data_IF_747319623506
#
_entry.id   IF_747319623506
#
_cell.length_a   1.000
_cell.length_b   1.000
_cell.length_c   1.000
_cell.angle_alpha   90.00
_cell.angle_beta   90.00
_cell.angle_gamma   90.00
#
_symmetry.space_group_name_H-M   'P 1'
#
loop_
_entity.id
_entity.type
_entity.pdbx_description
1 polymer ?
#
# COMPACT_ATOMS: atom_id res chain seq x y z
N UNK A 1 -53.78 -38.25 59.83
CA UNK A 1 -53.62 -38.23 58.55
C UNK A 1 -53.63 -36.61 58.37
N UNK A 2 -52.07 -36.08 58.26
CA UNK A 2 -51.51 -34.71 58.09
C UNK A 2 -51.21 -34.56 57.37
N UNK A 3 -51.04 -33.38 56.61
CA UNK A 3 -50.19 -33.24 55.32
C UNK A 3 -49.18 -32.67 55.15
N UNK A 4 -48.21 -32.63 54.13
CA UNK A 4 -47.23 -31.87 53.60
C UNK A 4 -47.00 -31.26 52.13
N UNK A 5 -47.24 -29.66 52.88
CA UNK A 5 -47.37 -28.87 51.64
C UNK A 5 -46.10 -28.53 50.90
N UNK A 6 -45.31 -29.23 49.58
CA UNK A 6 -44.40 -28.84 49.06
C UNK A 6 -43.99 -27.21 48.60
N UNK A 7 -43.50 -26.42 49.32
CA UNK A 7 -43.22 -24.81 49.25
C UNK A 7 -42.26 -24.94 48.13
N UNK A 8 -42.59 -24.45 46.88
CA UNK A 8 -41.32 -24.18 45.41
C UNK A 8 -41.01 -22.91 46.04
N UNK A 9 -39.18 -22.63 45.58
CA UNK A 9 -38.85 -21.44 45.41
C UNK A 9 -38.28 -21.57 44.45
N UNK A 10 -38.91 -19.81 43.98
CA UNK A 10 -38.41 -19.87 42.12
C UNK A 10 -36.95 -18.99 42.56
N UNK A 11 -35.69 -19.05 41.74
CA UNK A 11 -34.68 -18.48 42.01
C UNK A 11 -34.94 -17.17 40.55
N UNK A 12 -34.54 -15.68 40.86
CA UNK A 12 -34.50 -15.11 39.76
C UNK A 12 -33.23 -15.37 38.73
N UNK A 13 -33.32 -15.57 37.55
CA UNK A 13 -32.45 -15.61 36.76
C UNK A 13 -31.59 -14.02 36.58
N UNK A 14 -30.33 -13.74 36.65
CA UNK A 14 -30.02 -12.60 36.41
C UNK A 14 -29.69 -12.36 34.80
N UNK A 15 -30.07 -11.42 34.55
CA UNK A 15 -29.96 -10.60 33.12
C UNK A 15 -28.50 -10.54 32.78
N UNK A 16 -27.92 -10.80 32.38
CA UNK A 16 -26.15 -10.01 32.03
C UNK A 16 -26.71 -9.29 30.79
N UNK A 17 -26.12 -8.07 31.03
CA UNK A 17 -25.93 -6.83 30.18
C UNK A 17 -25.45 -7.16 28.96
N UNK A 18 -25.95 -6.97 27.63
CA UNK A 18 -25.15 -7.36 26.00
C UNK A 18 -23.91 -5.96 25.97
N UNK A 19 -22.80 -6.04 26.59
CA UNK A 19 -22.05 -5.02 26.39
C UNK A 19 -22.21 -4.94 24.48
N UNK A 20 -22.63 -3.42 23.67
CA UNK A 20 -22.26 -3.03 22.58
C UNK A 20 -21.04 -3.15 21.65
N UNK A 21 -21.11 -4.48 21.05
CA UNK A 21 -19.72 -4.64 20.52
C UNK A 21 -19.52 -3.43 19.36
N UNK A 22 -18.68 -2.74 19.30
CA UNK A 22 -17.93 -1.14 18.46
C UNK A 22 -17.99 -2.19 17.06
N UNK A 23 -19.05 -1.77 16.06
CA UNK A 23 -18.81 -2.14 14.79
C UNK A 23 -17.73 -1.54 13.78
N UNK A 24 -16.80 -2.92 13.51
CA UNK A 24 -16.28 -3.17 12.92
C UNK A 24 -15.07 -2.15 12.75
N UNK A 25 -13.68 -2.44 13.24
CA UNK A 25 -12.42 -1.66 13.19
C UNK A 25 -12.46 -1.94 11.05
N UNK A 26 -12.30 -1.33 10.33
CA UNK A 26 -12.25 -1.72 8.95
C UNK A 26 -10.92 -2.42 8.77
N UNK A 27 -11.13 -3.78 8.51
CA UNK A 27 -10.06 -4.68 7.79
C UNK A 27 -9.64 -3.97 6.70
N UNK A 28 -8.30 -3.28 6.97
CA UNK A 28 -7.74 -2.62 5.36
C UNK A 28 -7.63 -4.10 4.48
N UNK A 29 -8.24 -4.18 3.41
CA UNK A 29 -8.25 -5.05 2.49
C UNK A 29 -6.84 -5.53 2.25
N UNK A 30 -7.06 -6.90 2.33
CA UNK A 30 -5.25 -7.93 2.55
C UNK A 30 -4.60 -7.72 1.04
N UNK A 31 -4.98 -7.05 0.47
CA UNK A 31 -4.24 -6.45 -1.06
C UNK A 31 -3.15 -4.94 -0.89
N UNK A 32 -3.81 -4.30 -0.21
CA UNK A 32 -2.75 -2.92 0.15
C UNK A 32 -1.37 -3.37 0.72
N UNK A 33 -0.18 -2.49 -0.18
CA UNK A 33 1.22 -2.43 0.49
C UNK A 33 1.46 -1.12 1.41
N UNK A 34 0.16 -0.29 0.58
CA UNK A 34 0.67 1.26 1.09
C UNK A 34 1.36 1.71 2.17
N UNK A 35 0.67 0.68 3.49
CA UNK A 35 0.93 0.88 4.57
C UNK A 35 2.07 0.61 5.00
N UNK A 36 2.98 -0.40 4.35
CA UNK A 36 3.90 -1.00 4.77
C UNK A 36 5.26 0.01 4.88
N UNK A 37 5.08 1.40 3.95
CA UNK A 37 5.85 1.95 3.78
C UNK A 37 5.96 3.04 4.89
N UNK A 38 7.12 3.89 5.45
CA UNK A 38 6.97 4.87 6.29
C UNK A 38 8.18 6.05 5.79
N UNK A 39 8.25 7.21 6.12
CA UNK A 39 8.88 8.23 5.55
C UNK A 39 9.81 8.40 6.60
N UNK A 40 10.21 7.49 7.47
CA UNK A 40 11.23 7.58 8.52
C UNK A 40 12.25 6.81 8.42
N UNK A 41 13.29 6.63 8.57
CA UNK A 41 14.34 5.59 9.30
C UNK A 41 13.71 4.83 10.77
N UNK A 42 13.93 3.46 10.04
CA UNK A 42 13.86 2.46 11.82
C UNK A 42 14.73 3.32 12.93
N UNK A 43 14.57 3.40 14.17
CA UNK A 43 15.19 3.44 15.07
C UNK A 43 16.10 2.91 15.43
N UNK A 44 17.44 3.00 15.61
CA UNK A 44 18.67 2.23 15.79
C UNK A 44 17.84 1.10 16.97
N UNK A 45 19.00 -0.57 16.36
CA UNK A 45 18.17 -1.33 17.22
C UNK A 45 16.74 -1.52 16.96
N UNK A 46 15.55 -1.18 16.08
CA UNK A 46 14.62 -2.02 15.74
C UNK A 46 14.92 -2.96 15.20
N UNK A 47 14.04 -4.16 15.50
CA UNK A 47 14.17 -5.83 14.93
C UNK A 47 13.80 -5.78 13.76
N UNK A 48 14.29 -7.02 13.21
CA UNK A 48 14.13 -7.42 11.81
C UNK A 48 14.88 -5.94 10.86
N UNK A 49 14.88 -6.74 9.37
CA UNK A 49 15.68 -6.38 8.73
C UNK A 49 15.01 -5.19 7.53
N UNK A 50 15.48 -4.24 7.56
CA UNK A 50 14.73 -2.52 6.89
C UNK A 50 15.50 -2.32 5.65
N UNK A 51 14.72 -2.29 4.46
CA UNK A 51 15.31 -1.52 3.20
C UNK A 51 15.00 0.16 2.83
N UNK A 52 15.90 0.78 2.80
CA UNK A 52 15.70 1.95 2.92
C UNK A 52 15.56 2.11 0.55
N UNK A 53 14.27 2.65 -0.17
CA UNK A 53 14.28 3.10 -1.30
C UNK A 53 13.73 4.42 -1.41
N UNK A 54 13.46 5.18 -2.93
CA UNK A 54 13.65 6.40 -3.47
C UNK A 54 12.54 6.41 -4.31
N UNK A 55 10.94 6.88 -3.75
CA UNK A 55 10.38 7.00 -5.06
C UNK A 55 11.08 8.14 -5.93
N UNK A 56 11.17 8.55 -7.17
CA UNK A 56 11.11 9.05 -8.26
C UNK A 56 10.44 10.30 -8.43
N UNK A 57 11.09 11.19 -8.26
CA UNK A 57 10.01 12.18 -8.66
C UNK A 57 9.22 12.41 -10.04
N UNK A 58 8.14 12.95 -9.87
CA UNK A 58 7.29 12.95 -10.98
C UNK A 58 7.33 14.56 -11.77
N UNK A 59 7.47 14.28 -12.52
CA UNK A 59 7.89 15.91 -12.84
C UNK A 59 6.70 15.87 -14.25
N UNK A 60 5.83 16.94 -13.99
CA UNK A 60 4.98 17.18 -15.52
C UNK A 60 5.22 18.60 -16.45
N UNK A 61 4.91 18.04 -17.39
CA UNK A 61 5.47 19.46 -18.07
C UNK A 61 3.54 19.88 -18.31
N UNK A 62 3.27 21.46 -18.01
CA UNK A 62 1.81 21.48 -18.34
C UNK A 62 1.83 22.67 -19.28
N UNK A 63 0.82 22.45 -20.68
CA UNK A 63 1.24 23.37 -20.62
C UNK A 63 -0.56 24.32 -20.80
N UNK A 64 -0.60 25.40 -20.67
CA UNK A 64 -1.67 26.76 -20.47
C UNK A 64 -2.05 27.54 -21.41
N UNK A 65 -3.08 27.94 -21.63
CA UNK A 65 -3.74 28.75 -22.33
C UNK A 65 -3.58 30.11 -21.56
N UNK A 66 -3.07 31.35 -21.06
CA UNK A 66 -3.57 32.18 -20.41
C UNK A 66 -4.06 33.56 -21.07
N UNK A 67 -5.31 33.91 -21.01
CA UNK A 67 -5.69 35.18 -21.68
C UNK A 67 -5.34 36.32 -21.10
N UNK A 68 -4.47 36.91 -22.29
CA UNK A 68 -3.94 38.39 -22.37
C UNK A 68 -4.77 39.18 -22.63
N UNK A 69 -5.69 39.28 -23.43
CA UNK A 69 -7.05 39.88 -22.96
C UNK A 69 -8.19 39.25 -23.27
N UNK A 70 -9.18 40.18 -22.64
CA UNK A 70 -10.38 39.75 -22.78
C UNK A 70 -11.00 40.00 -24.29
N UNK A 71 -12.13 39.18 -24.69
CA UNK A 71 -12.74 39.75 -25.50
C UNK A 71 -13.37 41.06 -25.07
N UNK A 72 -13.39 41.76 -26.37
CA UNK A 72 -14.24 43.08 -26.12
C UNK A 72 -15.64 43.44 -27.33
N UNK A 73 -16.85 43.69 -26.78
CA UNK A 73 -18.72 43.39 -26.95
C UNK A 73 -18.93 44.96 -27.18
N UNK A 74 -19.77 45.69 -28.13
CA UNK A 74 -20.63 46.19 -28.20
C UNK A 74 -21.45 46.46 -26.98
N UNK A 75 -21.52 47.28 -26.07
CA UNK A 75 -22.51 47.50 -24.95
C UNK A 75 -24.06 47.47 -25.61
N UNK A 76 -24.41 47.93 -26.53
CA UNK A 76 -25.52 48.44 -26.87
C UNK A 76 -26.00 46.89 -27.78
N UNK A 77 -25.36 46.13 -28.71
CA UNK A 77 -25.52 45.09 -29.70
C UNK A 77 -25.29 43.64 -29.23
N UNK A 78 -24.25 43.54 -28.45
CA UNK A 78 -23.21 42.17 -27.26
C UNK A 78 -22.82 42.02 -28.80
N UNK A 79 -22.24 42.19 -29.59
CA UNK A 79 -21.78 41.78 -30.95
C UNK A 79 -19.98 41.98 -30.28
N UNK A 80 -19.48 41.40 -30.60
CA UNK A 80 -17.65 41.10 -30.06
C UNK A 80 -17.31 41.75 -31.44
N UNK A 81 -16.52 42.95 -30.84
CA UNK A 81 -15.97 44.43 -31.51
C UNK A 81 -14.37 43.64 -31.78
N UNK A 82 -13.75 43.09 -30.52
CA UNK A 82 -12.87 41.99 -30.56
C UNK A 82 -12.39 40.66 -29.93
N UNK A 83 -11.83 40.14 -30.67
CA UNK A 83 -11.74 38.54 -30.04
C UNK A 83 -10.61 38.50 -29.12
N UNK A 84 -11.30 38.08 -27.77
CA UNK A 84 -9.94 37.64 -26.80
C UNK A 84 -8.54 37.34 -27.51
N UNK A 85 -7.53 37.63 -26.77
CA UNK A 85 -6.23 37.24 -27.34
C UNK A 85 -5.39 36.07 -26.44
N UNK A 86 -4.93 35.14 -26.90
CA UNK A 86 -4.23 34.29 -25.80
C UNK A 86 -2.94 33.93 -26.36
N UNK A 87 -2.18 33.40 -25.08
CA UNK A 87 -0.94 32.92 -25.33
C UNK A 87 -0.62 31.63 -24.43
N UNK A 88 0.01 30.82 -25.14
CA UNK A 88 0.43 29.12 -24.72
C UNK A 88 1.54 29.76 -23.56
N UNK A 89 1.54 28.94 -22.55
CA UNK A 89 2.79 28.60 -22.06
C UNK A 89 3.19 27.62 -21.12
N UNK A 90 4.17 27.23 -21.28
CA UNK A 90 4.44 26.30 -21.11
C UNK A 90 5.72 26.06 -19.94
N UNK A 91 5.41 24.99 -18.98
CA UNK A 91 6.34 25.23 -17.89
C UNK A 91 6.17 23.97 -17.27
N UNK A 92 7.47 23.41 -16.68
CA UNK A 92 7.67 22.15 -15.50
C UNK A 92 6.89 22.46 -14.04
N UNK A 93 6.63 21.36 -13.87
CA UNK A 93 6.07 21.41 -12.48
C UNK A 93 5.92 20.35 -11.86
N UNK A 94 6.40 20.18 -10.75
CA UNK A 94 6.95 18.93 -9.61
C UNK A 94 5.90 18.46 -9.18
N UNK A 95 4.80 17.72 -9.45
CA UNK A 95 3.82 16.95 -9.01
C UNK A 95 4.09 15.74 -7.81
N UNK A 96 5.29 15.27 -8.06
CA UNK A 96 5.78 14.52 -6.25
C UNK A 96 7.26 15.21 -6.69
N UNK A 97 7.35 15.38 -5.04
CA UNK A 97 9.22 15.34 -5.01
C UNK A 97 9.63 13.58 -4.33
N UNK A 98 11.10 13.80 -5.02
CA UNK A 98 11.45 12.50 -3.91
C UNK A 98 11.33 12.53 -2.80
N UNK A 99 10.94 11.34 -2.55
CA UNK A 99 10.79 11.04 -0.82
C UNK A 99 11.20 9.76 -0.68
N UNK A 100 12.25 9.75 0.00
CA UNK A 100 12.86 8.47 0.69
C UNK A 100 11.51 7.76 1.31
N UNK A 101 12.04 6.15 1.44
CA UNK A 101 10.63 5.40 1.86
C UNK A 101 11.59 4.28 2.46
N UNK A 102 11.44 3.60 4.41
CA UNK A 102 11.57 2.95 4.76
C UNK A 102 10.60 1.57 5.09
N UNK A 103 10.87 0.30 4.53
CA UNK A 103 9.53 -0.97 5.11
C UNK A 103 10.78 -1.93 5.21
N UNK A 104 10.11 -2.96 5.96
CA UNK A 104 10.50 -4.04 6.54
C UNK A 104 10.38 -5.15 5.34
N UNK A 105 11.85 -6.09 5.00
CA UNK A 105 12.16 -6.75 3.59
C UNK A 105 12.85 -8.39 4.73
N UNK A 106 12.72 -9.31 4.21
CA UNK A 106 13.39 -10.73 4.49
C UNK A 106 14.82 -10.18 4.79
N UNK A 107 15.26 -10.86 5.83
CA UNK A 107 16.51 -10.89 6.09
C UNK A 107 17.35 -11.67 5.07
N UNK A 108 18.66 -11.28 5.74
CA UNK A 108 19.71 -11.95 3.81
C UNK A 108 19.91 -13.64 4.22
N UNK A 109 19.73 -13.83 5.23
CA UNK A 109 19.32 -15.32 6.08
C UNK A 109 18.69 -16.01 5.25
N UNK A 110 17.61 -15.46 5.39
CA UNK A 110 15.81 -16.28 5.07
C UNK A 110 15.50 -16.31 3.60
N UNK A 111 16.38 -15.71 2.84
CA UNK A 111 16.59 -15.11 1.49
C UNK A 111 17.85 -16.47 0.68
N UNK A 112 17.41 -17.66 1.28
CA UNK A 112 18.50 -19.07 0.41
C UNK A 112 17.79 -19.07 -1.07
N UNK A 113 19.08 -19.60 -1.63
CA UNK A 113 18.92 -19.96 -3.31
C UNK A 113 17.26 -20.83 -3.26
N UNK A 114 16.65 -21.87 -2.30
CA UNK A 114 15.35 -22.53 -1.83
C UNK A 114 14.52 -21.59 -1.82
N UNK A 115 14.65 -20.41 -1.02
CA UNK A 115 13.47 -19.77 -0.63
C UNK A 115 13.77 -18.65 -2.13
N UNK A 116 14.23 -18.50 -2.96
CA UNK A 116 14.48 -17.32 -4.09
C UNK A 116 13.63 -18.16 -5.03
N UNK A 117 13.78 -19.60 -5.23
CA UNK A 117 13.43 -20.21 -6.32
C UNK A 117 12.05 -20.51 -5.73
N UNK A 118 11.30 -20.26 -4.55
CA UNK A 118 9.94 -20.53 -4.07
C UNK A 118 9.06 -18.69 -4.69
N UNK A 119 9.83 -18.16 -4.42
CA UNK A 119 9.71 -16.57 -4.67
C UNK A 119 9.48 -16.39 -6.29
N UNK A 120 10.10 -16.66 -6.78
CA UNK A 120 10.48 -17.34 -8.32
C UNK A 120 8.86 -17.98 -9.09
N UNK A 121 9.07 -19.08 -8.64
CA UNK A 121 7.82 -19.77 -8.55
C UNK A 121 6.17 -19.70 -8.29
N UNK A 122 5.94 -18.56 -7.12
CA UNK A 122 5.07 -17.63 -6.76
C UNK A 122 4.42 -16.69 -8.01
N UNK A 123 5.85 -15.81 -8.29
CA UNK A 123 5.73 -14.74 -9.03
C UNK A 123 5.07 -14.86 -10.96
N UNK A 124 5.89 -16.56 -10.86
CA UNK A 124 5.61 -17.11 -12.70
C UNK A 124 4.35 -17.90 -12.48
N UNK A 125 3.69 -18.12 -11.34
CA UNK A 125 2.55 -18.82 -11.27
C UNK A 125 1.14 -17.55 -11.56
N UNK A 126 1.61 -16.64 -11.23
CA UNK A 126 0.63 -15.20 -11.31
C UNK A 126 1.10 -14.09 -12.79
N UNK A 127 1.94 -15.05 -13.64
CA UNK A 127 2.36 -14.62 -14.89
C UNK A 127 3.51 -13.22 -14.81
N UNK A 128 3.92 -13.03 -13.53
CA UNK A 128 4.85 -11.92 -13.50
C UNK A 128 6.18 -12.16 -14.00
N UNK A 129 6.89 -13.65 -13.81
CA UNK A 129 7.94 -13.71 -14.20
C UNK A 129 7.66 -15.40 -15.54
N UNK A 130 8.64 -14.88 -15.92
CA UNK A 130 8.93 -16.06 -17.36
C UNK A 130 10.30 -17.01 -16.91
N UNK A 131 10.17 -18.31 -17.60
CA UNK A 131 11.42 -18.71 -17.44
C UNK A 131 11.53 -20.05 -16.61
N UNK A 132 12.70 -20.50 -15.89
CA UNK A 132 13.21 -21.87 -15.07
C UNK A 132 13.23 -20.86 -13.43
N UNK A 133 13.08 -20.52 -12.66
CA UNK A 133 13.44 -20.31 -11.38
C UNK A 133 15.02 -20.55 -11.72
N UNK A 134 15.76 -19.50 -11.28
CA UNK A 134 17.46 -19.13 -10.76
C UNK A 134 17.55 -19.36 -9.74
N UNK A 135 16.68 -19.58 -8.65
CA UNK A 135 17.51 -19.42 -7.39
C UNK A 135 18.10 -18.21 -7.02
N UNK A 136 18.18 -16.92 -7.89
CA UNK A 136 19.01 -16.20 -7.84
C UNK A 136 17.83 -14.73 -7.61
N UNK A 137 18.29 -14.02 -6.58
CA UNK A 137 18.28 -12.07 -6.93
C UNK A 137 17.75 -11.74 -8.09
N UNK A 138 17.90 -12.00 -9.43
CA UNK A 138 18.44 -11.14 -10.32
C UNK A 138 17.04 -10.33 -11.19
N UNK A 139 17.39 -9.49 -11.75
CA UNK A 139 16.62 -8.31 -12.83
C UNK A 139 15.80 -8.78 -13.18
N UNK A 140 15.10 -9.93 -13.48
CA UNK A 140 14.46 -10.21 -13.87
C UNK A 140 12.90 -10.66 -12.56
N UNK A 141 13.22 -11.07 -11.86
CA UNK A 141 12.72 -10.98 -10.46
C UNK A 141 12.84 -9.90 -10.16
N UNK A 142 13.71 -9.06 -9.65
CA UNK A 142 13.78 -7.71 -8.96
C UNK A 142 12.37 -6.90 -9.61
N UNK A 143 12.44 -6.79 -11.28
CA UNK A 143 11.15 -6.65 -11.96
C UNK A 143 10.12 -6.71 -11.33
N UNK A 144 9.60 -8.31 -11.42
CA UNK A 144 8.46 -9.16 -11.37
C UNK A 144 8.21 -8.66 -10.06
N UNK A 145 9.13 -8.43 -8.99
CA UNK A 145 8.18 -8.15 -7.61
C UNK A 145 8.08 -6.59 -7.91
N UNK A 146 8.88 -5.93 -8.16
CA UNK A 146 8.23 -4.58 -8.61
C UNK A 146 6.63 -4.45 -9.24
N UNK A 147 6.39 -5.61 -10.31
CA UNK A 147 5.34 -5.51 -10.70
C UNK A 147 3.96 -6.07 -9.94
N UNK A 148 4.70 -6.77 -9.01
CA UNK A 148 3.48 -7.36 -7.84
C UNK A 148 3.25 -6.14 -6.87
N UNK A 149 4.04 -5.53 -6.31
CA UNK A 149 4.03 -4.57 -5.09
C UNK A 149 3.47 -3.34 -6.04
N UNK A 150 3.65 -2.83 -6.95
CA UNK A 150 2.99 -1.21 -7.51
C UNK A 150 1.80 -1.31 -7.36
N UNK A 151 1.01 -2.03 -8.24
CA UNK A 151 -0.48 -1.97 -8.05
C UNK A 151 -1.35 -1.81 -6.53
N UNK A 152 -0.28 -2.47 -5.79
CA UNK A 152 -1.01 -2.35 -4.49
C UNK A 152 -0.14 -1.52 -3.25
N UNK A 153 0.26 -0.53 -4.19
CA UNK A 153 1.06 0.68 -3.59
C UNK A 153 2.16 1.19 -2.91
N UNK A 154 2.98 -0.32 -3.54
CA UNK A 154 4.30 -0.22 -2.93
C UNK A 154 4.85 -0.06 -4.31
N UNK A 155 5.70 0.93 -4.74
CA UNK A 155 6.78 0.46 -6.02
C UNK A 155 7.79 0.76 -5.57
N UNK A 156 8.59 -0.86 -5.20
CA UNK A 156 9.74 -1.06 -5.18
C UNK A 156 10.04 -2.38 -5.92
N UNK A 157 11.44 -2.71 -6.21
CA UNK A 157 11.81 -3.68 -6.87
C UNK A 157 12.26 -4.62 -5.56
N UNK A 158 12.62 -4.09 -4.42
CA UNK A 158 13.04 -4.63 -2.95
C UNK A 158 11.67 -5.48 -2.64
N UNK A 159 11.39 -6.82 -2.27
CA UNK A 159 10.78 -7.51 -1.96
C UNK A 159 10.58 -6.99 -0.39
N UNK A 160 9.26 -6.68 -0.08
CA UNK A 160 8.62 -6.15 1.06
C UNK A 160 8.40 -7.49 2.05
N UNK A 161 8.54 -7.44 3.52
CA UNK A 161 8.44 -8.57 4.64
C UNK A 161 6.85 -8.67 4.00
N UNK A 162 6.21 -8.32 3.82
CA UNK A 162 4.80 -8.40 4.01
C UNK A 162 4.55 -9.05 2.32
N UNK A 163 4.78 -8.44 1.65
CA UNK A 163 4.89 -9.24 0.51
C UNK A 163 5.33 -10.56 0.38
N UNK A 164 6.67 -11.03 0.50
CA UNK A 164 6.68 -12.36 0.82
C UNK A 164 6.19 -13.12 1.66
N UNK A 165 5.56 -12.80 2.75
CA UNK A 165 4.40 -13.68 3.43
C UNK A 165 3.37 -13.83 2.58
N UNK A 166 2.71 -13.02 1.98
CA UNK A 166 1.48 -12.94 1.18
C UNK A 166 1.55 -13.69 -0.03
N UNK A 167 3.02 -13.95 -0.30
CA UNK A 167 2.76 -14.78 -1.73
C UNK A 167 3.70 -16.19 -1.07
N UNK A 168 3.31 -16.28 0.13
CA UNK A 168 3.55 -17.78 0.83
C UNK A 168 5.30 -18.05 0.68
N UNK A 169 5.96 -17.00 0.42
CA UNK A 169 7.23 -17.37 -0.11
C UNK A 169 7.93 -17.51 2.12
N UNK A 170 7.51 -16.51 2.99
CA UNK A 170 7.75 -17.16 4.13
C UNK A 170 6.45 -16.95 5.22
N UNK A 171 7.11 -17.54 6.19
CA UNK A 171 5.83 -17.84 7.24
C UNK A 171 5.21 -16.40 8.25
N UNK A 172 4.16 -16.45 8.37
CA UNK A 172 3.95 -15.74 9.14
C UNK A 172 4.27 -15.91 10.52
N UNK A 173 4.86 -15.02 11.24
CA UNK A 173 5.50 -15.20 12.51
C UNK A 173 5.68 -13.82 13.53
N UNK A 174 5.53 -13.73 14.59
CA UNK A 174 6.23 -12.71 14.88
C UNK A 174 7.56 -12.23 14.91
N UNK A 175 7.49 -11.04 14.52
CA UNK A 175 8.98 -10.34 14.18
C UNK A 175 9.86 -10.45 15.00
N UNK A 176 10.40 -11.66 15.46
CA UNK A 176 11.32 -12.59 16.25
C UNK A 176 12.21 -13.23 16.28
N UNK A 177 13.20 -13.82 15.12
CA UNK A 177 13.98 -14.48 15.42
C UNK A 177 15.38 -13.92 15.01
N UNK A 178 15.66 -13.24 15.65
CA UNK A 178 16.98 -12.71 15.51
C UNK A 178 17.75 -13.12 16.78
N UNK A 179 18.24 -14.56 16.94
CA UNK A 179 18.87 -15.09 18.00
C UNK A 179 20.35 -14.82 18.30
#
# INVERSE_FOLDING_TARGET
MTGLALASLALPVAAQGTRPVAPNAAIAPLTSLADVARPRAPAEGTPGCWAEDTLPAHIETVTEQVQITPETRDPKTGTITAPARWRTETHQRIVSERTRMWFEVPCAEDMTPETLTLLQRALAVRGLLAGAPTGTMDAATARAVRLYQRPRGLDSAVLSLRAARELGVLPWGPADSAD
#
